data_IF_712933993003
#
_entry.id   IF_712933993003
#
_cell.length_a   1.000
_cell.length_b   1.000
_cell.length_c   1.000
_cell.angle_alpha   90.00
_cell.angle_beta   90.00
_cell.angle_gamma   90.00
#
_symmetry.space_group_name_H-M   'P 1'
#
loop_
_entity.id
_entity.type
_entity.pdbx_description
1 polymer ?
#
# COMPACT_ATOMS: atom_id res chain seq x y z
N UNK A 1 1.49 8.82 -17.72
CA UNK A 1 0.21 8.62 -16.43
C UNK A 1 1.28 8.56 -15.24
N UNK A 2 0.17 8.20 -14.32
CA UNK A 2 1.25 8.25 -12.85
C UNK A 2 2.30 7.12 -12.44
N UNK A 3 1.43 6.04 -13.55
CA UNK A 3 2.85 4.82 -14.07
C UNK A 3 3.99 5.21 -14.33
N UNK A 4 3.98 5.63 -15.83
CA UNK A 4 5.24 6.48 -16.07
C UNK A 4 6.32 7.15 -14.85
N UNK A 5 5.48 8.06 -14.87
CA UNK A 5 6.11 8.62 -13.47
C UNK A 5 6.57 7.91 -12.67
N UNK A 6 5.63 7.05 -11.99
CA UNK A 6 6.54 6.35 -11.12
C UNK A 6 8.07 5.41 -11.19
N UNK A 7 7.82 4.66 -12.53
CA UNK A 7 9.52 4.10 -13.38
C UNK A 7 9.61 5.12 -13.56
N UNK A 8 9.82 6.06 -14.02
CA UNK A 8 11.56 6.85 -14.30
C UNK A 8 11.74 7.48 -13.04
N UNK A 9 10.85 7.71 -11.78
CA UNK A 9 11.38 8.12 -10.79
C UNK A 9 11.57 7.04 -9.93
N UNK A 10 11.96 5.84 -10.04
CA UNK A 10 12.38 4.94 -9.55
C UNK A 10 13.31 4.34 -9.75
N UNK A 11 13.94 4.33 -11.14
CA UNK A 11 14.80 4.05 -12.03
C UNK A 11 16.02 5.51 -11.79
N UNK A 12 15.27 6.59 -11.58
CA UNK A 12 16.26 7.27 -11.16
C UNK A 12 16.73 7.72 -9.34
N UNK A 13 15.56 6.91 -8.78
CA UNK A 13 16.20 6.59 -7.26
C UNK A 13 17.50 5.49 -7.27
N UNK A 14 16.74 4.43 -8.07
CA UNK A 14 17.77 3.34 -7.97
C UNK A 14 19.48 3.83 -8.40
N UNK A 15 19.64 4.81 -9.62
CA UNK A 15 20.80 5.41 -9.53
C UNK A 15 21.18 5.91 -8.38
N UNK A 16 20.65 6.31 -7.40
CA UNK A 16 21.24 7.47 -6.51
C UNK A 16 20.45 9.13 -6.10
N UNK A 17 20.10 9.02 -7.09
CA UNK A 17 18.95 10.54 -7.26
C UNK A 17 18.42 10.48 -6.32
N UNK A 18 18.45 11.87 -4.80
CA UNK A 18 17.74 11.73 -3.83
C UNK A 18 16.91 12.69 -4.29
N UNK A 19 16.65 13.70 -5.35
CA UNK A 19 15.72 14.10 -6.11
C UNK A 19 14.32 13.55 -6.36
N UNK A 20 14.45 12.60 -6.92
CA UNK A 20 13.73 11.74 -7.52
C UNK A 20 12.91 10.68 -6.33
N UNK A 21 13.57 10.41 -5.34
CA UNK A 21 12.73 10.39 -4.11
C UNK A 21 12.35 11.57 -3.86
N UNK A 22 12.48 12.48 -3.53
CA UNK A 22 11.69 13.75 -2.99
C UNK A 22 10.83 13.94 -3.89
N UNK A 23 11.08 13.79 -4.91
CA UNK A 23 9.66 13.94 -5.74
C UNK A 23 8.61 12.74 -5.94
N UNK A 24 9.13 11.37 -5.27
CA UNK A 24 8.41 10.13 -5.49
C UNK A 24 7.23 10.73 -3.75
N UNK A 25 8.32 10.98 -2.99
CA UNK A 25 7.89 12.20 -1.70
C UNK A 25 6.44 12.41 -1.81
N UNK A 26 6.55 13.49 -2.80
CA UNK A 26 5.35 14.83 -3.08
C UNK A 26 4.33 14.27 -3.72
N UNK A 27 4.25 13.41 -4.80
CA UNK A 27 3.38 12.31 -5.45
C UNK A 27 2.53 11.47 -4.61
N UNK A 28 3.32 11.05 -4.01
CA UNK A 28 3.08 9.33 -3.25
C UNK A 28 2.95 9.38 -1.72
N UNK A 29 3.22 10.67 -1.30
CA UNK A 29 3.02 11.03 0.12
C UNK A 29 1.63 10.78 0.99
N UNK A 30 0.89 11.44 0.03
CA UNK A 30 -0.38 11.96 0.04
C UNK A 30 -1.45 10.38 0.30
N UNK A 31 -1.20 9.45 -0.98
CA UNK A 31 -1.69 7.90 -0.75
C UNK A 31 -0.69 7.54 0.49
N UNK A 32 0.51 7.31 0.63
CA UNK A 32 0.92 6.68 1.98
C UNK A 32 0.70 7.05 3.62
N UNK A 33 0.19 8.24 3.47
CA UNK A 33 -0.73 8.60 4.66
C UNK A 33 -1.53 8.34 4.93
N UNK A 34 -2.70 8.22 3.61
CA UNK A 34 -4.20 7.78 3.83
C UNK A 34 -3.81 6.17 4.43
N UNK A 35 -3.00 5.79 3.42
CA UNK A 35 -3.15 4.13 3.52
C UNK A 35 -2.63 3.78 4.86
N UNK A 36 -2.04 4.27 5.57
CA UNK A 36 -1.46 4.22 6.64
C UNK A 36 -2.48 4.94 7.93
N UNK A 37 -3.18 5.80 7.85
CA UNK A 37 -3.96 6.14 8.71
C UNK A 37 -5.29 4.90 8.64
N UNK A 38 -5.41 4.28 7.52
CA UNK A 38 -6.51 3.36 7.52
C UNK A 38 -5.95 2.09 7.82
N UNK A 39 -5.16 1.82 8.84
CA UNK A 39 -4.80 1.05 9.56
C UNK A 39 -3.75 1.23 10.84
N UNK A 40 -3.76 2.33 11.06
CA UNK A 40 -2.82 3.00 12.59
C UNK A 40 -3.81 4.33 13.02
N UNK A 41 -4.12 4.27 14.14
CA UNK A 41 -4.93 5.61 14.47
C UNK A 41 -3.79 6.51 15.77
N UNK A 42 -2.52 6.14 16.20
CA UNK A 42 -1.38 6.69 16.63
C UNK A 42 -0.63 8.04 15.70
N UNK A 43 -0.98 9.40 15.80
CA UNK A 43 -0.42 9.67 14.61
C UNK A 43 1.43 9.88 14.43
N UNK A 44 2.20 9.61 15.78
CA UNK A 44 3.83 9.75 15.99
C UNK A 44 3.50 8.53 14.84
N UNK A 45 2.84 7.41 15.25
CA UNK A 45 3.29 5.81 14.44
C UNK A 45 3.12 5.80 13.03
N UNK A 46 1.84 6.61 12.81
CA UNK A 46 1.61 6.88 11.09
C UNK A 46 2.99 8.13 10.52
N UNK A 47 3.52 8.78 11.59
CA UNK A 47 4.75 9.52 10.59
C UNK A 47 5.48 8.88 10.49
N UNK A 48 6.24 8.12 11.57
CA UNK A 48 7.42 6.86 11.54
C UNK A 48 7.02 5.83 10.48
N UNK A 49 5.80 5.38 10.34
CA UNK A 49 5.88 4.38 9.42
C UNK A 49 5.48 4.57 7.73
N UNK A 50 5.24 6.06 7.80
CA UNK A 50 5.68 7.10 6.08
C UNK A 50 6.87 7.27 5.51
N UNK A 51 7.55 7.84 7.08
CA UNK A 51 9.28 7.63 6.83
C UNK A 51 9.79 6.60 6.39
N UNK A 52 9.72 5.65 7.36
CA UNK A 52 9.97 4.02 7.22
C UNK A 52 9.69 3.82 5.71
N UNK A 53 8.09 3.67 5.22
CA UNK A 53 8.03 3.40 3.94
C UNK A 53 8.98 3.87 2.87
N UNK A 54 9.16 5.32 2.94
CA UNK A 54 9.65 5.68 1.61
C UNK A 54 11.26 5.51 1.97
N UNK A 55 11.73 5.07 3.08
CA UNK A 55 13.15 4.82 3.64
C UNK A 55 13.43 3.11 2.66
N UNK A 56 12.35 2.75 2.66
CA UNK A 56 12.55 1.04 2.05
C UNK A 56 12.55 1.35 0.59
N UNK A 57 11.14 2.57 0.39
CA UNK A 57 11.51 2.21 -1.06
C UNK A 57 12.47 2.88 -1.81
N UNK A 58 13.30 4.02 -1.16
CA UNK A 58 14.98 4.01 -1.93
C UNK A 58 15.24 2.90 -1.74
N UNK A 59 16.23 1.89 -0.45
CA UNK A 59 16.93 0.93 -0.36
C UNK A 59 15.99 -0.31 -1.38
N UNK A 60 14.93 -0.40 -1.91
CA UNK A 60 14.94 -1.24 -2.46
C UNK A 60 14.26 -0.57 -3.99
N UNK A 61 14.87 0.86 -4.04
CA UNK A 61 14.79 1.09 -5.57
C UNK A 61 14.86 0.43 -6.75
N UNK A 62 15.76 -0.13 -6.51
CA UNK A 62 16.61 -0.85 -7.70
C UNK A 62 15.50 -2.38 -8.54
N UNK A 63 14.64 -2.83 -7.24
CA UNK A 63 13.64 -3.68 -7.59
C UNK A 63 12.51 -3.23 -8.53
N UNK A 64 11.95 -2.22 -7.88
CA UNK A 64 10.56 -1.28 -7.97
C UNK A 64 11.52 -0.79 -9.50
N UNK A 65 12.56 -0.43 -9.94
CA UNK A 65 12.69 0.33 -11.05
C UNK A 65 12.42 -1.04 -12.75
N UNK A 66 12.76 -2.24 -12.15
CA UNK A 66 12.44 -3.23 -12.88
C UNK A 66 11.01 -3.85 -13.27
N UNK A 67 9.71 -3.05 -12.14
CA UNK A 67 8.25 -3.94 -11.83
C UNK A 67 7.65 -3.22 -12.92
N UNK A 68 6.77 -4.18 -13.87
CA UNK A 68 5.84 -3.59 -14.67
C UNK A 68 4.95 -3.43 -14.07
N UNK A 69 4.78 -2.74 -12.65
CA UNK A 69 3.54 -2.41 -12.10
C UNK A 69 4.01 -1.56 -10.97
N UNK A 70 4.89 -0.64 -11.11
CA UNK A 70 5.66 0.42 -10.35
C UNK A 70 5.11 0.41 -8.99
N UNK A 71 3.48 1.53 -9.38
CA UNK A 71 2.65 1.93 -8.11
C UNK A 71 1.89 0.86 -7.72
N UNK A 72 2.07 -0.54 -7.91
CA UNK A 72 1.28 -1.64 -7.10
C UNK A 72 2.75 -1.73 -6.28
N UNK A 73 3.95 -2.01 -6.80
CA UNK A 73 5.15 -2.21 -5.80
C UNK A 73 5.75 -1.28 -5.13
N UNK A 74 5.25 -0.12 -5.18
CA UNK A 74 5.25 0.93 -4.27
C UNK A 74 4.25 0.45 -3.38
N UNK A 75 2.92 0.20 -3.10
CA UNK A 75 2.17 -0.29 -2.27
C UNK A 75 2.32 -1.44 -2.02
N UNK A 76 3.12 -2.30 -2.02
CA UNK A 76 3.49 -3.54 -1.61
C UNK A 76 4.85 -3.27 -0.56
N UNK A 77 5.27 -2.04 -1.03
CA UNK A 77 6.74 -2.04 -0.21
C UNK A 77 6.19 -1.36 1.16
N UNK A 78 4.84 -0.57 1.24
CA UNK A 78 4.19 -0.10 2.16
C UNK A 78 3.54 -1.14 3.03
N UNK A 79 2.55 -1.90 2.08
CA UNK A 79 2.25 -2.94 2.79
C UNK A 79 3.05 -3.73 3.87
N UNK A 80 3.99 -3.88 3.22
CA UNK A 80 5.31 -4.93 3.71
C UNK A 80 5.84 -3.90 5.39
N UNK A 81 5.96 -3.02 5.23
CA UNK A 81 6.70 -1.80 6.29
C UNK A 81 5.42 -1.71 7.42
N UNK A 82 3.99 -2.00 6.89
CA UNK A 82 3.03 -2.14 8.06
C UNK A 82 2.82 -3.02 8.76
N UNK A 83 3.31 -4.32 8.27
CA UNK A 83 3.33 -5.69 8.26
C UNK A 83 4.15 -5.90 9.26
N UNK A 84 5.48 -5.28 9.05
CA UNK A 84 6.46 -5.54 9.87
C UNK A 84 6.69 -4.44 11.26
N UNK A 85 5.81 -3.78 11.41
CA UNK A 85 5.52 -2.66 12.73
C UNK A 85 4.88 -3.45 13.76
N UNK A 86 5.97 -4.15 14.73
CA UNK A 86 5.82 -4.55 16.21
C UNK A 86 5.08 -3.74 17.21
N UNK A 87 4.47 -3.82 17.76
CA UNK A 87 4.25 -3.51 18.96
C UNK A 87 2.71 -2.03 18.90
N UNK A 88 2.15 -1.67 18.13
CA UNK A 88 1.64 -0.63 17.47
C UNK A 88 0.14 -1.34 17.84
N UNK A 89 -0.82 -0.19 18.25
CA UNK A 89 -2.22 -0.62 18.46
C UNK A 89 -2.75 -0.09 16.71
N UNK A 90 -3.17 -1.15 16.55
CA UNK A 90 -3.41 -1.26 14.67
C UNK A 90 -4.83 -1.01 14.99
N UNK A 91 -5.37 -0.27 13.64
CA UNK A 91 -7.46 -0.82 13.91
C UNK A 91 -7.68 -2.35 13.93
N UNK A 92 -8.62 -2.39 14.28
CA UNK A 92 -9.47 -4.07 14.09
C UNK A 92 -9.12 -4.68 12.38
N UNK A 93 -9.14 -3.73 11.75
CA UNK A 93 -9.62 -4.41 10.83
C UNK A 93 -7.99 -4.60 9.85
N UNK A 94 -7.09 -3.66 10.90
CA UNK A 94 -5.87 -3.74 9.90
C UNK A 94 -5.07 -5.25 10.11
N UNK A 95 -5.01 -6.11 11.04
CA UNK A 95 -4.43 -7.18 10.99
C UNK A 95 -5.02 -8.20 9.91
N UNK A 96 -5.81 -8.31 9.65
CA UNK A 96 -6.70 -9.11 8.54
C UNK A 96 -6.98 -8.38 7.09
N UNK A 97 -6.54 -7.31 7.01
CA UNK A 97 -6.09 -6.63 5.86
C UNK A 97 -4.82 -6.99 5.72
N UNK A 98 -3.88 -6.54 6.57
CA UNK A 98 -2.43 -6.77 5.88
C UNK A 98 -1.92 -8.17 5.97
N UNK A 99 -2.91 -9.42 6.44
CA UNK A 99 -2.45 -10.63 6.22
C UNK A 99 -2.94 -11.57 4.54
N UNK A 100 -3.48 -10.30 3.96
CA UNK A 100 -3.88 -11.10 2.65
C UNK A 100 -2.96 -10.78 1.56
N UNK A 101 -2.50 -11.74 0.40
CA UNK A 101 -1.38 -11.67 -0.78
C UNK A 101 -1.46 -9.93 -1.12
N UNK A 102 -0.67 -10.12 -1.84
CA UNK A 102 -0.52 -9.03 -3.19
C UNK A 102 -1.00 -10.05 -4.34
N UNK A 103 -2.07 -8.78 -5.35
CA UNK A 103 -2.35 -7.49 -4.77
C UNK A 103 -3.85 -7.09 -4.41
N UNK A 104 -4.50 -8.30 -3.53
CA UNK A 104 -5.53 -8.07 -3.22
C UNK A 104 -5.17 -7.11 -1.55
N UNK A 105 -4.31 -7.23 -0.60
CA UNK A 105 -3.71 -6.60 0.11
C UNK A 105 -3.52 -4.88 -0.25
N UNK A 106 -3.01 -4.49 -1.09
CA UNK A 106 -2.79 -3.19 -1.93
C UNK A 106 -3.59 -3.02 -2.19
N UNK A 107 -4.67 -3.23 -2.63
CA UNK A 107 -6.04 -2.88 -3.94
C UNK A 107 -6.82 -2.22 -2.71
N UNK A 108 -7.42 -3.47 -1.80
CA UNK A 108 -7.99 -3.00 -0.83
C UNK A 108 -7.57 -1.99 0.11
N UNK A 109 -6.14 -2.02 0.36
CA UNK A 109 -6.18 -0.76 1.22
C UNK A 109 -6.47 0.41 0.90
N UNK A 110 -6.07 0.57 -0.33
CA UNK A 110 -7.07 1.70 -1.09
C UNK A 110 -8.04 2.01 -1.20
N UNK A 111 -8.84 1.08 -1.22
CA UNK A 111 -10.25 1.30 -1.25
C UNK A 111 -10.74 1.30 0.65
N UNK A 112 -9.84 0.91 1.68
CA UNK A 112 -10.72 1.21 2.50
C UNK A 112 -10.13 2.42 3.11
N UNK A 113 -8.47 3.24 2.90
CA UNK A 113 -8.11 4.23 2.82
C UNK A 113 -9.23 5.71 2.35
N UNK A 114 -10.85 5.28 1.66
CA UNK A 114 -11.95 5.96 1.18
C UNK A 114 -11.06 7.50 1.10
N UNK A 115 -10.20 7.45 -0.28
CA UNK A 115 -9.93 8.49 -0.94
C UNK A 115 -9.58 8.41 -2.26
N UNK A 116 -9.68 6.90 -2.80
CA UNK A 116 -9.79 6.87 -4.03
C UNK A 116 -11.21 5.94 -4.59
N UNK A 117 -11.53 6.31 -5.60
CA UNK A 117 -13.14 5.60 -5.99
C UNK A 117 -11.83 4.23 -6.60
N UNK A 118 -12.78 2.72 -7.32
CA UNK A 118 -12.46 1.86 -8.03
C UNK A 118 -12.11 1.92 -9.30
N UNK A 119 -12.28 3.47 -10.36
CA UNK A 119 -11.82 3.89 -11.47
C UNK A 119 -10.64 4.55 -11.02
N UNK A 120 -10.35 5.01 -10.58
CA UNK A 120 -9.11 5.82 -9.89
C UNK A 120 -8.03 5.01 -9.28
N UNK A 121 -8.50 4.00 -8.60
CA UNK A 121 -7.36 2.62 -8.48
C UNK A 121 -6.96 1.80 -9.03
N UNK A 122 -8.12 1.48 -10.22
CA UNK A 122 -7.41 1.20 -11.61
C UNK A 122 -6.81 1.91 -12.39
N UNK A 123 -6.71 3.14 -12.55
CA UNK A 123 -5.93 4.03 -13.02
C UNK A 123 -4.82 4.19 -12.42
N UNK A 124 -4.62 4.13 -11.17
CA UNK A 124 -3.36 4.26 -10.65
C UNK A 124 -2.23 2.79 -10.62
N UNK A 125 -2.91 2.15 -10.67
CA UNK A 125 -2.34 0.71 -10.17
C UNK A 125 -1.80 -0.03 -11.96
N UNK A 126 -2.28 0.26 -12.74
CA UNK A 126 -2.70 0.19 -13.84
C UNK A 126 -3.59 -1.70 -14.14
N UNK A 127 -4.43 -1.69 -12.66
CA UNK A 127 -5.07 -3.04 -13.09
C UNK A 127 -6.49 -2.71 -13.44
N UNK A 128 -6.83 -3.19 -14.86
CA UNK A 128 -8.37 -3.10 -15.35
C UNK A 128 -9.58 -3.17 -14.04
N UNK A 129 -10.16 -2.50 -14.62
CA UNK A 129 -11.50 -2.36 -13.09
C UNK A 129 -12.09 -3.17 -13.20
N UNK A 130 -12.26 -4.59 -14.08
CA UNK A 130 -12.92 -5.44 -13.97
C UNK A 130 -12.28 -6.37 -12.63
N UNK A 131 -10.82 -6.21 -13.45
CA UNK A 131 -10.18 -7.38 -12.68
C UNK A 131 -10.20 -6.93 -10.41
N UNK A 132 -10.32 -5.48 -10.69
CA UNK A 132 -10.26 -4.74 -9.12
C UNK A 132 -11.16 -4.97 -8.26
N UNK A 133 -12.84 -5.39 -9.01
CA UNK A 133 -13.74 -5.40 -8.39
C UNK A 133 -13.89 -6.73 -8.07
N UNK A 134 -13.53 -8.04 -8.97
CA UNK A 134 -13.36 -9.59 -8.68
C UNK A 134 -12.26 -9.56 -7.57
N UNK A 135 -11.01 -9.04 -7.62
CA UNK A 135 -9.93 -8.86 -6.48
C UNK A 135 -11.09 -8.37 -4.89
N UNK A 136 -11.29 -6.93 -4.99
CA UNK A 136 -11.71 -6.45 -3.87
C UNK A 136 -12.98 -7.11 -3.18
N UNK A 137 -13.96 -7.69 -4.34
CA UNK A 137 -15.00 -8.83 -3.43
C UNK A 137 -14.52 -9.98 -3.31
N UNK A 138 -13.18 -10.71 -3.38
CA UNK A 138 -13.00 -11.70 -2.99
C UNK A 138 -12.12 -11.53 -1.62
N UNK A 139 -11.61 -10.94 -1.94
CA UNK A 139 -10.72 -10.05 -0.27
C UNK A 139 -12.03 -9.61 0.46
N UNK A 140 -12.33 -9.37 0.47
CA UNK A 140 -13.99 -8.82 1.48
C UNK A 140 -14.56 -10.32 2.05
N UNK A 141 -14.54 -11.09 1.27
CA UNK A 141 -15.13 -12.84 1.35
C UNK A 141 -14.48 -13.12 2.64
N UNK A 142 -12.75 -12.99 2.18
CA UNK A 142 -11.99 -13.54 2.84
C UNK A 142 -11.83 -12.91 4.38
N UNK A 143 -11.60 -11.86 4.56
CA UNK A 143 -11.92 -11.01 5.45
C UNK A 143 -13.00 -11.02 6.94
N UNK A 144 -14.22 -11.59 5.96
CA UNK A 144 -15.26 -11.85 6.37
C UNK A 144 -15.24 -12.94 7.39
N UNK A 145 -14.75 -14.25 6.42
CA UNK A 145 -14.70 -15.90 6.36
C UNK A 145 -13.26 -15.43 7.74
N UNK A 146 -12.51 -15.41 7.86
CA UNK A 146 -11.52 -14.66 8.83
C UNK A 146 -11.75 -14.00 10.42
N UNK A 147 -13.12 -13.39 9.81
CA UNK A 147 -13.82 -12.73 11.61
C UNK A 147 -14.32 -13.37 12.01
N UNK A 148 -15.44 -14.06 11.27
CA UNK A 148 -16.51 -15.22 12.11
C UNK A 148 -15.65 -16.27 12.96
N UNK A 149 -14.18 -16.59 12.51
CA UNK A 149 -13.88 -17.37 13.84
C UNK A 149 -13.50 -17.36 14.87
N UNK A 150 -13.31 -16.19 15.77
CA UNK A 150 -12.52 -15.29 16.42
C UNK A 150 -13.67 -15.48 17.68
N UNK A 151 -14.84 -15.97 17.22
CA UNK A 151 -16.02 -15.57 18.45
C UNK A 151 -16.29 -17.04 19.23
N UNK A 152 -15.97 -17.82 19.11
CA UNK A 152 -15.99 -19.50 19.45
C UNK A 152 -15.24 -19.78 20.20
N UNK A 153 -13.97 -19.17 21.22
CA UNK A 153 -13.00 -19.95 22.20
C UNK A 153 -12.78 -19.11 23.38
N UNK A 154 -13.98 -19.02 23.93
CA UNK A 154 -13.87 -18.57 25.03
C UNK A 154 -14.22 -19.33 26.23
#
# INVERSE_FOLDING_TARGET
>A
MLVDTASRLLRAAAAGDRSALAELFDRFGTLFTASVSAVHDEPAVRDRLCAEGFANVWRRAAEGARSEEPVLWLLEVLCTTLGEARGHVRRPLGDGLLALDCPDRELLLLAVAGRYSQPEIAQLTGIGEFRLRVILRDALQTLRAGSGGGLLTA
#
